data_IF_299995639093
#
_entry.id   IF_299995639093
#
_cell.length_a   1.000
_cell.length_b   1.000
_cell.length_c   1.000
_cell.angle_alpha   90.00
_cell.angle_beta   90.00
_cell.angle_gamma   90.00
#
_symmetry.space_group_name_H-M   'P 1'
#
loop_
_entity.id
_entity.type
_entity.pdbx_description
1 polymer ?
#
# COMPACT_ATOMS: atom_id res chain seq x y z
N UNK A 1 -1.10 0.87 14.04
CA UNK A 1 -1.27 -0.07 13.29
C UNK A 1 -1.72 -1.64 14.35
N UNK A 2 -2.64 -2.30 14.04
CA UNK A 2 -3.25 -3.19 15.05
C UNK A 2 -2.29 -4.40 14.56
N UNK A 3 -2.74 -5.18 15.45
CA UNK A 3 -1.88 -6.72 15.56
C UNK A 3 -2.60 -7.92 14.65
N UNK A 4 -3.34 -7.63 14.29
CA UNK A 4 -4.48 -8.35 13.15
C UNK A 4 -3.80 -8.15 11.84
N UNK A 5 -3.85 -6.66 11.67
CA UNK A 5 -3.29 -6.50 10.47
C UNK A 5 -1.74 -7.20 9.71
N UNK A 6 -1.12 -7.30 11.03
CA UNK A 6 0.49 -7.92 10.94
C UNK A 6 0.37 -8.68 10.59
N UNK A 7 -0.40 -9.73 11.37
CA UNK A 7 -0.72 -11.09 11.63
C UNK A 7 -1.27 -11.66 10.29
N UNK A 8 -2.45 -10.94 9.44
CA UNK A 8 -3.20 -11.28 8.29
C UNK A 8 -2.13 -11.12 7.22
N UNK A 9 -1.18 -10.20 7.64
CA UNK A 9 -0.01 -10.17 6.49
C UNK A 9 0.99 -10.76 6.06
N UNK A 10 1.27 -11.33 7.41
CA UNK A 10 2.12 -12.73 7.51
C UNK A 10 1.75 -14.31 6.91
N UNK A 11 0.25 -14.33 7.39
CA UNK A 11 -0.20 -15.37 6.86
C UNK A 11 -0.64 -15.31 5.27
N UNK A 12 -0.90 -14.47 4.85
CA UNK A 12 -1.22 -14.25 3.26
C UNK A 12 0.16 -13.94 2.35
N UNK A 13 1.22 -13.57 2.84
CA UNK A 13 2.44 -13.05 2.07
C UNK A 13 3.32 -14.62 2.38
N UNK A 14 2.92 -15.95 2.91
CA UNK A 14 3.57 -16.79 3.51
C UNK A 14 2.67 -17.92 2.30
N UNK A 15 1.39 -17.43 1.92
CA UNK A 15 0.84 -18.14 1.02
C UNK A 15 1.26 -17.73 -0.57
N UNK A 16 0.70 -16.14 -0.82
CA UNK A 16 0.70 -15.70 -1.78
C UNK A 16 2.45 -14.83 -2.23
N UNK A 17 2.96 -15.06 -1.48
CA UNK A 17 4.37 -14.65 -1.75
C UNK A 17 4.50 -12.93 -0.94
N UNK A 18 2.92 -12.10 -1.19
CA UNK A 18 3.20 -10.55 -0.79
C UNK A 18 1.86 -10.49 0.01
N UNK A 19 1.71 -9.35 1.18
CA UNK A 19 0.34 -8.67 1.33
C UNK A 19 0.81 -7.19 1.65
N UNK A 20 -0.17 -6.90 0.98
CA UNK A 20 -0.06 -5.17 0.85
C UNK A 20 -1.39 -4.79 1.83
N UNK A 21 -1.16 -4.20 2.66
CA UNK A 21 -2.45 -3.85 3.51
C UNK A 21 -3.18 -2.03 2.57
N UNK A 22 -4.19 -2.24 2.54
CA UNK A 22 -4.83 -1.52 1.72
C UNK A 22 -6.05 -1.16 2.06
N UNK A 23 -6.58 -0.16 2.06
CA UNK A 23 -8.10 0.55 2.20
C UNK A 23 -8.92 1.04 1.17
N UNK A 24 -10.48 1.52 0.93
CA UNK A 24 -10.99 1.37 0.03
C UNK A 24 -10.98 3.44 -0.15
N UNK A 25 -10.90 4.12 -1.45
CA UNK A 25 -10.72 5.48 -1.01
C UNK A 25 -12.09 5.93 -0.30
N UNK A 26 -11.94 7.13 0.04
CA UNK A 26 -13.61 7.97 0.73
C UNK A 26 -14.01 8.55 -0.57
N UNK A 27 -13.05 9.49 -1.04
CA UNK A 27 -13.22 10.82 -1.80
C UNK A 27 -12.91 10.32 -3.19
N UNK A 28 -13.65 11.40 -4.09
CA UNK A 28 -13.54 11.15 -5.29
C UNK A 28 -12.12 11.29 -5.88
N UNK A 29 -12.15 11.01 -7.14
CA UNK A 29 -11.16 10.82 -7.65
C UNK A 29 -10.66 11.64 -9.03
N UNK A 30 -9.89 12.66 -9.28
CA UNK A 30 -9.32 12.95 -10.15
C UNK A 30 -8.00 12.84 -11.12
N UNK A 31 -7.97 12.21 -12.62
CA UNK A 31 -6.43 12.33 -12.74
C UNK A 31 -6.48 13.35 -13.88
N UNK A 32 -5.17 14.33 -12.95
CA UNK A 32 -4.93 15.57 -14.26
C UNK A 32 -4.06 14.79 -15.54
N UNK A 33 -4.82 15.34 -16.71
CA UNK A 33 -3.82 14.75 -18.40
C UNK A 33 -3.93 16.73 -18.63
N UNK A 34 -2.51 17.21 -18.70
CA UNK A 34 -2.28 18.50 -19.22
C UNK A 34 -3.14 19.27 -18.20
N UNK A 35 -3.36 20.75 -18.48
CA UNK A 35 -3.63 21.35 -17.97
C UNK A 35 -6.00 21.29 -17.53
N UNK A 36 -5.96 20.09 -18.13
CA UNK A 36 -7.30 19.52 -17.37
C UNK A 36 -7.64 18.34 -16.67
N UNK A 37 -8.41 17.74 -15.70
CA UNK A 37 -8.94 16.95 -14.93
C UNK A 37 -10.09 15.89 -15.82
N UNK A 38 -9.80 14.64 -15.06
CA UNK A 38 -11.45 13.73 -15.75
C UNK A 38 -11.24 13.18 -14.16
N UNK A 39 -12.75 12.66 -14.23
CA UNK A 39 -13.01 11.91 -12.87
C UNK A 39 -12.51 10.40 -13.30
N UNK A 40 -12.32 9.23 -12.03
CA UNK A 40 -12.14 8.05 -12.05
C UNK A 40 -13.02 7.43 -11.20
N UNK A 41 -13.52 6.12 -11.43
CA UNK A 41 -14.50 5.33 -10.73
C UNK A 41 -13.32 4.87 -10.08
N UNK A 42 -14.19 5.61 -8.47
CA UNK A 42 -13.16 5.12 -6.86
C UNK A 42 -12.74 3.66 -6.77
N UNK A 43 -13.99 3.05 -6.84
CA UNK A 43 -14.20 1.45 -6.92
C UNK A 43 -13.08 1.01 -7.60
N UNK A 44 -12.20 1.30 -8.55
CA UNK A 44 -10.96 0.25 -9.35
C UNK A 44 -9.93 1.05 -8.42
N UNK A 45 -9.73 1.73 -7.37
CA UNK A 45 -8.66 2.13 -6.76
C UNK A 45 -8.74 1.55 -5.04
N UNK A 46 -7.50 1.42 -4.62
CA UNK A 46 -7.06 1.52 -3.51
C UNK A 46 -5.95 2.64 -2.90
N UNK A 47 -6.13 2.41 -1.61
CA UNK A 47 -5.38 3.59 -0.52
C UNK A 47 -4.22 2.29 -0.37
N UNK A 48 -2.62 2.02 -0.66
CA UNK A 48 -1.77 1.10 0.07
C UNK A 48 -1.38 1.91 1.26
N UNK A 49 -1.31 1.16 1.93
CA UNK A 49 -0.35 1.15 3.53
C UNK A 49 0.30 0.45 3.66
N UNK A 50 1.21 0.96 4.60
CA UNK A 50 2.50 -0.40 5.14
C UNK A 50 1.40 -0.75 6.85
N UNK A 51 1.56 -2.59 7.13
CA UNK A 51 2.78 -2.62 6.64
C UNK A 51 3.28 -3.25 5.26
N UNK A 52 3.74 -3.79 4.64
CA UNK A 52 4.05 -4.56 2.85
C UNK A 52 4.74 -5.43 3.52
N UNK A 53 4.28 -7.10 3.35
CA UNK A 53 4.53 -7.95 3.50
C UNK A 53 4.86 -8.86 2.63
N UNK A 54 6.68 -9.38 2.80
CA UNK A 54 6.62 -10.22 1.54
C UNK A 54 7.60 -11.51 1.61
N UNK A 55 7.49 -12.62 0.80
CA UNK A 55 8.94 -13.51 1.42
C UNK A 55 9.60 -12.98 0.68
N UNK A 56 11.20 -12.87 1.69
CA UNK A 56 12.51 -12.19 1.60
C UNK A 56 13.25 -12.87 0.37
N UNK A 57 12.71 -14.19 -0.14
CA UNK A 57 13.71 -14.71 -1.23
C UNK A 57 13.28 -14.16 -2.91
N UNK A 58 12.07 -13.81 -2.61
CA UNK A 58 11.28 -13.41 -4.25
C UNK A 58 11.55 -11.79 -3.91
N UNK A 59 11.14 -10.84 -2.77
CA UNK A 59 11.55 -9.46 -2.93
C UNK A 59 13.04 -8.92 -3.44
N UNK A 60 13.69 -9.94 -2.50
CA UNK A 60 15.11 -9.93 -2.96
C UNK A 60 15.63 -9.94 -4.55
N UNK A 61 15.21 -11.11 -5.19
CA UNK A 61 15.16 -11.51 -6.59
C UNK A 61 14.40 -10.41 -7.83
N UNK A 62 13.59 -9.73 -7.01
CA UNK A 62 13.11 -8.30 -7.84
C UNK A 62 13.51 -7.24 -7.45
N UNK A 63 14.29 -7.01 -6.22
CA UNK A 63 15.31 -5.84 -6.65
C UNK A 63 16.24 -5.86 -7.47
N UNK A 64 16.65 -7.40 -7.33
CA UNK A 64 17.88 -7.79 -8.64
C UNK A 64 17.79 -7.82 -9.80
N UNK A 65 16.83 -8.06 -10.37
CA UNK A 65 15.74 -7.86 -11.64
C UNK A 65 15.85 -5.94 -11.93
N UNK A 66 15.38 -5.61 -11.03
CA UNK A 66 14.71 -4.18 -10.67
C UNK A 66 15.64 -3.08 -11.32
N UNK A 67 17.44 -3.43 -11.09
CA UNK A 67 18.39 -2.88 -11.94
C UNK A 67 18.17 -2.11 -12.78
N UNK A 68 17.58 -2.34 -13.51
CA UNK A 68 17.30 -1.64 -14.62
C UNK A 68 16.08 -0.49 -14.85
N UNK A 69 15.46 -0.62 -13.88
CA UNK A 69 13.78 0.17 -14.08
C UNK A 69 13.93 1.37 -13.10
N UNK A 70 13.89 2.53 -13.46
CA UNK A 70 14.22 3.67 -12.03
C UNK A 70 12.61 3.92 -11.96
N UNK A 71 11.71 3.59 -11.73
CA UNK A 71 10.37 4.23 -11.35
C UNK A 71 9.34 3.80 -10.24
N UNK A 72 9.76 2.98 -9.55
CA UNK A 72 9.26 2.78 -8.37
C UNK A 72 8.70 3.33 -7.37
N UNK A 73 7.55 3.21 -6.77
CA UNK A 73 7.24 4.14 -5.70
C UNK A 73 7.16 3.68 -4.25
N UNK A 74 6.98 2.41 -4.00
CA UNK A 74 7.24 1.47 -2.83
C UNK A 74 7.81 0.03 -3.19
N UNK A 75 7.96 -0.97 -1.91
CA UNK A 75 8.28 -2.45 -2.26
C UNK A 75 7.31 -3.32 -3.03
N UNK A 76 5.99 -2.84 -3.08
CA UNK A 76 4.80 -3.18 -3.79
C UNK A 76 5.39 -3.54 -5.42
N UNK A 77 5.77 -2.23 -5.60
CA UNK A 77 5.77 -2.08 -6.94
C UNK A 77 6.73 -2.55 -7.86
N UNK A 78 8.13 -2.50 -6.98
CA UNK A 78 9.67 -3.43 -6.69
C UNK A 78 8.59 -4.99 -7.22
N UNK A 79 8.13 -5.74 -6.50
CA UNK A 79 7.68 -7.14 -6.24
C UNK A 79 6.75 -7.42 -7.56
N UNK A 80 6.12 -6.12 -8.21
CA UNK A 80 4.71 -6.77 -9.02
C UNK A 80 5.69 -6.56 -9.97
N UNK A 81 6.77 -5.75 -10.28
CA UNK A 81 7.38 -6.01 -11.61
C UNK A 81 8.02 -6.87 -11.95
N UNK A 82 8.77 -7.97 -11.31
CA UNK A 82 9.40 -9.02 -11.38
C UNK A 82 8.24 -10.04 -10.94
N UNK A 83 7.29 -10.24 -10.14
CA UNK A 83 6.51 -11.42 -10.04
C UNK A 83 5.16 -11.46 -9.90
N UNK A 84 4.75 -10.18 -11.13
CA UNK A 84 3.58 -10.15 -11.45
C UNK A 84 2.24 -9.67 -10.52
N UNK A 85 2.08 -10.20 -9.78
CA UNK A 85 1.03 -9.30 -9.06
C UNK A 85 1.28 -9.30 -7.55
N UNK A 86 0.19 -8.43 -6.59
CA UNK A 86 0.75 -8.38 -5.18
C UNK A 86 -1.00 -8.79 -4.58
N UNK A 87 -0.79 -9.69 -3.59
CA UNK A 87 -2.19 -9.34 -2.77
C UNK A 87 -2.27 -8.46 -1.90
N UNK A 88 -3.69 -8.06 -1.68
CA UNK A 88 -3.96 -6.60 -1.08
C UNK A 88 -4.93 -7.86 0.19
N UNK A 89 -4.42 -7.07 1.38
CA UNK A 89 -5.58 -6.89 2.67
C UNK A 89 -5.83 -6.56 3.41
N UNK A 90 -7.07 -6.42 4.03
CA UNK A 90 -7.54 -5.17 4.85
C UNK A 90 -6.55 -4.48 5.53
N UNK A 91 -6.48 -3.48 5.27
CA UNK A 91 -5.56 -2.20 5.53
C UNK A 91 -6.83 -1.76 7.25
N UNK A 92 -6.50 -0.38 7.64
CA UNK A 92 -7.18 0.49 8.82
C UNK A 92 -7.19 1.86 8.19
N UNK A 93 -8.19 2.61 8.51
CA UNK A 93 -8.53 3.93 8.13
C UNK A 93 -7.83 4.62 9.33
N UNK A 94 -7.48 3.37 10.74
CA UNK A 94 -6.68 4.40 11.85
C UNK A 94 -5.01 3.87 11.81
N UNK A 95 -4.74 3.43 10.41
CA UNK A 95 -3.35 3.03 10.35
C UNK A 95 -2.44 4.09 9.68
N UNK A 96 -3.18 5.55 9.77
CA UNK A 96 -3.05 6.61 9.11
C UNK A 96 -1.56 7.37 8.86
N UNK A 97 -0.51 7.48 8.05
CA UNK A 97 0.51 7.88 7.72
C UNK A 97 0.93 9.54 8.14
N UNK A 98 1.39 9.56 8.69
CA UNK A 98 1.68 11.08 9.46
C UNK A 98 3.08 11.73 8.53
N UNK A 99 2.34 12.45 7.59
CA UNK A 99 2.56 13.38 6.67
C UNK A 99 2.48 15.13 7.34
N UNK A 100 1.68 15.42 7.56
CA UNK A 100 1.24 16.66 8.20
C UNK A 100 1.51 16.88 9.28
N UNK A 101 1.19 18.05 9.81
CA UNK A 101 1.06 18.84 11.01
C UNK A 101 -0.20 18.15 11.70
N UNK A 102 -1.27 18.01 11.18
CA UNK A 102 -3.01 17.65 11.24
C UNK A 102 -3.13 16.28 11.43
N UNK A 103 -1.88 15.63 10.19
CA UNK A 103 -2.13 14.05 10.83
C UNK A 103 -1.14 13.23 12.04
N UNK A 104 -0.72 14.27 13.17
CA UNK A 104 -0.34 14.09 14.29
C UNK A 104 -1.63 14.83 15.44
N UNK A 105 -2.32 15.34 14.69
CA UNK A 105 -3.50 15.70 15.66
C UNK A 105 -4.93 14.88 15.84
N UNK A 106 -4.76 14.11 14.66
CA UNK A 106 -5.83 13.06 14.40
C UNK A 106 -5.19 11.61 15.58
N UNK A 107 -3.78 11.52 14.67
CA UNK A 107 -2.83 10.18 15.38
C UNK A 107 -3.19 10.30 16.73
N UNK A 108 -3.26 11.35 17.43
CA UNK A 108 -3.50 11.60 18.52
C UNK A 108 -4.80 11.64 19.49
N UNK A 109 -5.62 11.71 18.55
CA UNK A 109 -7.31 12.02 19.17
C UNK A 109 -7.55 10.23 18.83
N UNK A 110 -6.89 9.10 18.21
CA UNK A 110 -7.28 7.76 17.46
C UNK A 110 -6.24 7.13 18.95
N UNK A 111 -5.09 7.58 19.17
CA UNK A 111 -4.18 7.23 20.42
C UNK A 111 -5.07 6.69 21.96
N UNK A 112 -6.29 7.72 22.14
CA UNK A 112 -6.58 8.00 23.57
C UNK A 112 -8.24 7.20 23.52
N UNK A 113 -8.65 6.46 22.30
CA UNK A 113 -9.64 5.84 22.29
C UNK A 113 -9.63 4.51 22.48
#
# INVERSE_FOLDING_TARGET
>A
MSKEIIANGFDTAKKNGSAIAAIALKDSLRKVVGSKTVSKNRNEYYLVQTPQTFKSSLLKQAYNDAESINNFTDDASVFEASQGEVALINGDYKNLKITTPEDLIIAQALLTN
#
